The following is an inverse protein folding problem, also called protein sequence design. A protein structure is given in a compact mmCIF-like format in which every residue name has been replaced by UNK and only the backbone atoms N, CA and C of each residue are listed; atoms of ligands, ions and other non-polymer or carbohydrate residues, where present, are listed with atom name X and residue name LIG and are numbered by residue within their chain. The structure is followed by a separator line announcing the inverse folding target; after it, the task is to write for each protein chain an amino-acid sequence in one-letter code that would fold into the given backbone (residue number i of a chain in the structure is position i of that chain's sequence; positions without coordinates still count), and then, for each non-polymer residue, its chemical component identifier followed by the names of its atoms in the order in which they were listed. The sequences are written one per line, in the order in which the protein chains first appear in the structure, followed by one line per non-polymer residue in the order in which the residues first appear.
data_IF_635930426393
#
_entry.id   IF_635930426393
#
_cell.length_a   1.000
_cell.length_b   1.000
_cell.length_c   1.000
_cell.angle_alpha   90.00
_cell.angle_beta   90.00
_cell.angle_gamma   90.00
#
_symmetry.space_group_name_H-M   'P 1'
#
loop_
_entity.id
_entity.type
_entity.pdbx_description
1 polymer ?
#
# COMPACT_ATOMS: atom_id res chain seq x y z
N UNK A 1 1.61 10.75 -34.56
CA UNK A 1 0.85 11.81 -35.57
C UNK A 1 1.60 13.00 -36.08
N UNK A 2 2.28 13.43 -35.33
CA UNK A 2 2.97 14.80 -35.18
C UNK A 2 4.25 15.00 -36.44
N UNK A 3 5.22 13.23 -35.99
CA UNK A 3 6.15 13.08 -36.67
C UNK A 3 6.51 12.78 -38.36
N UNK A 4 4.92 12.74 -39.11
CA UNK A 4 4.72 12.88 -40.24
C UNK A 4 4.79 13.38 -40.60
N UNK A 5 4.69 14.80 -40.46
CA UNK A 5 4.09 16.15 -41.11
C UNK A 5 5.55 16.73 -41.56
N UNK A 6 6.89 15.80 -40.92
CA UNK A 6 8.23 16.70 -40.45
C UNK A 6 8.52 17.03 -42.16
N UNK A 7 8.23 15.91 -43.37
CA UNK A 7 8.70 15.68 -44.44
C UNK A 7 8.47 16.46 -45.21
N UNK A 8 7.52 17.42 -45.35
CA UNK A 8 6.54 17.98 -45.84
C UNK A 8 6.72 19.70 -45.06
N UNK A 9 6.74 19.98 -43.79
CA UNK A 9 7.34 21.47 -43.55
C UNK A 9 8.57 21.77 -43.87
N UNK A 10 9.46 20.55 -43.82
CA UNK A 10 11.10 20.97 -43.89
C UNK A 10 11.08 20.97 -45.00
N UNK A 11 10.51 20.68 -46.38
CA UNK A 11 10.29 21.31 -48.20
C UNK A 11 10.48 22.31 -48.24
N UNK A 12 8.83 23.16 -47.35
CA UNK A 12 8.63 24.36 -47.68
C UNK A 12 9.28 25.24 -46.41
N UNK A 13 10.06 25.05 -45.77
CA UNK A 13 11.23 25.31 -44.72
C UNK A 13 12.76 25.01 -44.47
N UNK A 14 13.43 24.86 -43.11
CA UNK A 14 14.36 24.18 -43.34
C UNK A 14 14.38 23.30 -42.58
N UNK A 15 15.32 22.46 -42.19
CA UNK A 15 15.11 21.35 -41.29
C UNK A 15 15.10 21.94 -39.67
N UNK A 16 15.88 22.51 -39.63
CA UNK A 16 15.82 23.65 -38.63
C UNK A 16 14.02 24.06 -37.84
N UNK A 17 14.24 25.20 -39.27
CA UNK A 17 12.56 25.44 -38.77
C UNK A 17 11.15 24.51 -38.25
N UNK A 18 11.12 23.58 -38.96
CA UNK A 18 10.86 22.65 -39.33
C UNK A 18 10.95 21.57 -37.90
N UNK A 19 11.82 20.91 -37.25
CA UNK A 19 12.09 20.89 -35.95
C UNK A 19 11.75 21.76 -35.13
N UNK A 20 11.95 22.68 -35.02
CA UNK A 20 11.28 23.70 -34.00
C UNK A 20 9.67 23.80 -33.89
N UNK A 21 9.22 24.17 -35.36
CA UNK A 21 7.65 24.16 -35.13
C UNK A 21 6.66 22.84 -34.64
N UNK A 22 7.56 21.87 -35.11
CA UNK A 22 6.63 20.41 -34.68
C UNK A 22 7.31 19.82 -33.41
N UNK A 23 7.82 20.60 -32.23
CA UNK A 23 8.89 20.01 -31.32
C UNK A 23 9.47 18.86 -31.11
N UNK A 24 10.52 19.12 -32.41
CA UNK A 24 11.41 17.20 -32.32
C UNK A 24 12.37 18.14 -32.11
N UNK A 25 13.39 17.46 -31.30
CA UNK A 25 14.98 17.86 -30.78
C UNK A 25 15.52 17.15 -32.31
N UNK A 26 16.33 18.24 -33.07
CA UNK A 26 16.93 18.11 -34.09
C UNK A 26 18.15 16.60 -33.75
N UNK A 27 18.56 16.43 -32.85
CA UNK A 27 19.07 15.61 -32.48
C UNK A 27 18.73 14.14 -32.52
N UNK A 28 17.43 13.95 -31.98
CA UNK A 28 16.79 12.46 -32.50
C UNK A 28 16.41 12.87 -33.76
N UNK A 29 16.05 13.73 -34.98
CA UNK A 29 15.86 13.60 -35.98
C UNK A 29 17.23 13.20 -37.19
N UNK A 30 18.38 13.76 -36.83
CA UNK A 30 19.24 13.14 -36.93
C UNK A 30 19.91 11.78 -37.18
N UNK A 31 19.63 11.09 -35.52
CA UNK A 31 20.04 9.61 -35.16
C UNK A 31 19.16 8.98 -35.84
N UNK A 32 17.92 9.63 -36.30
CA UNK A 32 16.94 8.60 -36.94
C UNK A 32 17.21 8.07 -38.60
N UNK A 33 17.59 9.37 -38.69
CA UNK A 33 18.17 9.67 -40.59
C UNK A 33 19.20 8.82 -40.76
N UNK A 34 20.19 9.14 -39.83
CA UNK A 34 21.59 7.97 -39.83
C UNK A 34 21.74 6.88 -39.63
N UNK A 35 20.50 6.28 -39.06
CA UNK A 35 20.58 5.25 -38.56
C UNK A 35 20.92 3.80 -39.02
N UNK A 36 22.23 3.45 -38.71
CA UNK A 36 22.98 2.29 -39.34
C UNK A 36 21.54 1.44 -40.05
N UNK A 37 22.16 0.80 -40.99
CA UNK A 37 21.64 -0.99 -41.21
C UNK A 37 22.06 -1.79 -41.08
N UNK A 38 21.06 -1.98 -39.76
CA UNK A 38 21.40 -2.95 -38.76
C UNK A 38 20.38 -3.71 -38.03
N UNK A 39 20.02 -4.72 -37.43
CA UNK A 39 18.86 -4.91 -36.47
C UNK A 39 19.55 -4.22 -35.22
N UNK A 40 18.61 -3.67 -34.57
CA UNK A 40 18.66 -2.65 -33.80
C UNK A 40 19.14 -3.70 -32.69
N UNK A 41 19.77 -3.19 -31.68
CA UNK A 41 20.80 -3.86 -30.53
C UNK A 41 19.60 -3.19 -29.65
N UNK A 42 19.50 -4.66 -28.97
CA UNK A 42 18.30 -4.64 -27.88
C UNK A 42 19.23 -3.63 -26.90
N UNK A 43 18.23 -2.98 -26.15
CA UNK A 43 19.66 -2.75 -24.64
C UNK A 43 19.12 -3.18 -23.80
N UNK A 44 20.64 -3.90 -23.82
CA UNK A 44 20.79 -4.78 -22.27
C UNK A 44 21.03 -6.39 -22.74
N UNK A 45 21.26 -6.84 -21.75
CA UNK A 45 21.94 -8.33 -21.94
C UNK A 45 20.65 -8.85 -22.31
N UNK A 46 20.80 -9.85 -23.22
CA UNK A 46 19.96 -10.66 -23.99
C UNK A 46 20.14 -12.24 -23.03
N UNK A 47 19.41 -12.31 -21.64
CA UNK A 47 19.50 -13.66 -20.97
C UNK A 47 18.92 -13.25 -19.11
N UNK A 48 18.43 -14.21 -18.92
CA UNK A 48 18.24 -13.87 -17.61
C UNK A 48 19.83 -13.78 -17.09
N UNK A 49 19.76 -13.05 -15.64
CA UNK A 49 21.30 -13.28 -14.77
C UNK A 49 21.61 -14.52 -14.70
N UNK A 50 22.90 -14.35 -14.57
CA UNK A 50 23.44 -15.61 -14.15
C UNK A 50 23.25 -16.04 -12.81
N UNK A 51 22.78 -15.35 -11.85
CA UNK A 51 22.62 -15.67 -10.63
C UNK A 51 21.06 -15.67 -10.47
N UNK A 52 20.08 -15.49 -11.38
CA UNK A 52 18.83 -16.31 -11.32
C UNK A 52 18.74 -17.82 -11.31
N UNK A 53 17.64 -17.86 -10.09
CA UNK A 53 17.14 -18.64 -9.39
C UNK A 53 16.18 -19.84 -11.03
N UNK A 54 16.95 -20.97 -11.30
CA UNK A 54 16.50 -22.02 -12.04
C UNK A 54 14.97 -22.19 -11.34
N UNK A 55 14.09 -22.87 -12.05
CA UNK A 55 12.55 -23.71 -11.65
C UNK A 55 12.72 -24.74 -11.51
N UNK A 56 13.83 -24.93 -10.63
CA UNK A 56 13.91 -26.39 -9.44
C UNK A 56 14.01 -25.12 -8.46
N UNK A 57 14.88 -24.68 -8.23
CA UNK A 57 15.24 -23.96 -6.96
C UNK A 57 14.11 -23.14 -6.32
N UNK A 58 13.20 -22.30 -7.45
CA UNK A 58 11.83 -22.09 -7.37
C UNK A 58 11.23 -22.75 -6.77
N UNK A 59 10.76 -23.81 -7.27
CA UNK A 59 9.89 -25.21 -6.66
C UNK A 59 10.47 -25.25 -5.17
N UNK A 60 11.84 -25.62 -5.14
CA UNK A 60 12.05 -25.89 -3.83
C UNK A 60 11.64 -24.82 -2.64
N UNK A 61 12.13 -23.87 -2.76
CA UNK A 61 11.57 -22.25 -2.00
C UNK A 61 10.30 -22.38 -2.12
N UNK A 62 9.53 -22.74 -2.69
CA UNK A 62 8.09 -22.92 -2.75
C UNK A 62 7.73 -23.95 -2.10
N UNK A 63 8.44 -25.19 -2.05
CA UNK A 63 8.31 -26.34 -0.82
C UNK A 63 7.74 -25.96 0.39
N UNK A 64 9.10 -25.42 0.32
CA UNK A 64 9.71 -24.80 1.92
C UNK A 64 8.53 -24.03 2.72
N UNK A 65 8.37 -22.97 1.89
CA UNK A 65 7.38 -21.82 2.73
C UNK A 65 5.73 -22.06 2.59
N UNK A 66 5.72 -23.56 2.18
CA UNK A 66 4.14 -24.02 1.66
C UNK A 66 4.72 -25.48 2.88
N UNK A 67 5.41 -25.63 3.75
CA UNK A 67 5.21 -26.51 4.89
C UNK A 67 4.81 -26.39 6.02
N UNK A 68 3.63 -26.95 6.49
CA UNK A 68 3.16 -27.12 7.85
C UNK A 68 3.56 -26.04 8.75
N UNK A 69 4.78 -26.15 9.07
CA UNK A 69 5.08 -25.47 9.97
C UNK A 69 5.53 -23.94 10.00
N UNK A 70 5.29 -23.42 8.64
CA UNK A 70 5.28 -22.02 8.17
C UNK A 70 3.86 -21.49 7.53
N UNK A 71 3.08 -22.12 7.63
CA UNK A 71 1.49 -22.34 7.74
C UNK A 71 0.90 -20.34 7.91
N UNK A 72 0.95 -20.51 9.22
CA UNK A 72 0.67 -18.66 9.99
C UNK A 72 1.75 -18.21 10.10
N UNK A 73 3.05 -18.05 9.28
CA UNK A 73 4.11 -17.34 9.78
C UNK A 73 4.15 -16.22 8.21
N UNK A 74 4.91 -15.23 8.53
CA UNK A 74 5.08 -14.21 7.40
C UNK A 74 6.10 -14.45 7.45
N UNK A 75 6.64 -13.85 5.80
CA UNK A 75 8.44 -14.49 5.16
C UNK A 75 9.23 -14.02 5.73
N UNK A 76 9.05 -12.84 7.20
CA UNK A 76 10.01 -12.11 7.48
C UNK A 76 10.44 -13.29 8.43
N UNK A 77 9.47 -13.97 9.35
CA UNK A 77 9.44 -14.82 10.50
C UNK A 77 10.02 -16.43 9.73
N UNK A 78 9.73 -16.80 8.69
CA UNK A 78 10.32 -18.01 7.81
C UNK A 78 11.77 -18.29 7.62
N UNK A 79 12.05 -16.64 7.21
CA UNK A 79 13.76 -16.17 7.21
C UNK A 79 13.99 -16.25 8.30
N UNK A 80 13.68 -15.73 8.77
CA UNK A 80 14.81 -15.96 10.22
C UNK A 80 14.84 -17.19 10.60
N UNK A 81 13.87 -17.95 10.89
CA UNK A 81 14.18 -18.98 11.54
C UNK A 81 14.82 -20.15 10.38
N UNK A 82 15.02 -20.22 9.88
CA UNK A 82 15.97 -20.75 8.66
C UNK A 82 17.07 -20.22 8.66
N UNK A 83 17.70 -19.31 8.92
CA UNK A 83 18.69 -18.46 9.07
C UNK A 83 19.23 -19.41 10.71
N UNK A 84 18.60 -19.52 11.85
CA UNK A 84 18.68 -20.01 12.85
C UNK A 84 19.02 -21.45 12.64
N UNK A 85 18.49 -22.08 11.71
CA UNK A 85 18.56 -23.27 11.14
C UNK A 85 19.66 -23.13 10.59
N UNK A 86 19.94 -22.55 10.25
CA UNK A 86 21.70 -22.44 9.41
C UNK A 86 21.46 -22.76 7.97
N UNK A 87 20.43 -22.84 7.50
CA UNK A 87 19.38 -22.65 5.87
C UNK A 87 19.41 -21.48 5.51
N UNK A 88 20.07 -21.23 4.64
CA UNK A 88 20.19 -20.26 3.58
C UNK A 88 19.45 -20.26 2.11
N UNK A 89 18.32 -19.78 2.05
CA UNK A 89 17.49 -20.28 0.63
C UNK A 89 17.67 -18.97 -0.66
N UNK A 90 17.38 -17.74 -0.02
CA UNK A 90 17.52 -16.84 -0.96
C UNK A 90 17.03 -15.92 0.28
N UNK A 91 17.11 -14.34 -0.43
CA UNK A 91 17.04 -12.93 0.21
C UNK A 91 15.32 -13.02 0.25
N UNK A 92 14.60 -12.81 1.15
CA UNK A 92 13.29 -11.88 1.69
C UNK A 92 12.68 -11.33 0.51
N UNK A 93 13.36 -10.39 -0.50
CA UNK A 93 12.66 -9.95 -1.90
C UNK A 93 12.50 -10.93 -3.14
N UNK A 94 13.36 -12.00 -2.94
CA UNK A 94 13.08 -12.84 -3.73
C UNK A 94 12.15 -14.29 -3.23
N UNK A 95 12.11 -14.21 -2.02
CA UNK A 95 11.20 -15.12 -1.49
C UNK A 95 9.62 -14.21 -1.95
N UNK A 96 9.37 -12.63 -2.08
CA UNK A 96 8.09 -12.35 -2.18
C UNK A 96 8.21 -12.37 -3.42
N UNK A 97 8.91 -12.16 -3.98
CA UNK A 97 9.14 -11.96 -5.56
C UNK A 97 7.96 -13.50 -6.29
N UNK A 98 9.18 -14.54 -5.32
CA UNK A 98 8.52 -15.96 -5.93
C UNK A 98 6.64 -16.17 -5.34
N UNK A 99 6.24 -15.55 -4.44
CA UNK A 99 5.35 -15.95 -4.15
C UNK A 99 4.11 -14.87 -4.55
N UNK A 100 4.92 -13.71 -5.50
CA UNK A 100 3.74 -13.06 -5.98
C UNK A 100 3.30 -13.44 -7.53
N UNK A 101 4.45 -14.53 -8.00
CA UNK A 101 4.80 -14.88 -9.41
C UNK A 101 3.38 -15.88 -9.24
N UNK A 102 3.21 -16.67 -8.04
CA UNK A 102 1.67 -17.95 -7.78
C UNK A 102 0.68 -17.54 -7.23
N UNK A 103 0.05 -16.21 -6.79
CA UNK A 103 -0.59 -15.56 -6.43
C UNK A 103 -0.99 -16.01 -5.24
N UNK A 104 0.42 -16.15 -4.12
CA UNK A 104 0.40 -16.81 -2.98
C UNK A 104 0.71 -15.43 -1.76
N UNK A 105 0.66 -14.55 -2.20
CA UNK A 105 1.17 -12.86 -1.25
C UNK A 105 -0.39 -12.33 -0.60
N UNK A 106 -1.21 -13.47 -0.88
CA UNK A 106 -2.48 -13.10 0.43
C UNK A 106 -2.67 -13.08 1.57
N UNK A 107 -3.13 -12.67 2.37
CA UNK A 107 -3.30 -13.28 3.94
C UNK A 107 -3.79 -14.49 3.84
N UNK A 108 -2.51 -15.80 4.38
CA UNK A 108 -2.43 -17.24 4.79
C UNK A 108 -2.64 -17.40 6.04
N UNK A 109 -3.14 -16.55 6.94
CA UNK A 109 -3.60 -16.82 8.44
C UNK A 109 -5.04 -17.30 7.98
N UNK A 110 -5.23 -18.20 9.09
CA UNK A 110 -6.74 -18.36 9.41
C UNK A 110 -7.73 -17.43 10.01
N UNK A 111 -7.67 -16.11 9.16
CA UNK A 111 -8.30 -14.83 10.07
C UNK A 111 -10.27 -15.91 10.27
N UNK A 112 -10.56 -15.81 11.43
CA UNK A 112 -12.02 -15.80 11.59
C UNK A 112 -13.25 -15.13 11.18
N UNK A 113 -13.86 -15.14 9.44
CA UNK A 113 -14.17 -14.48 8.63
C UNK A 113 -15.91 -14.58 9.96
N UNK A 114 -15.70 -14.06 10.99
CA UNK A 114 -17.14 -13.70 11.57
C UNK A 114 -17.86 -13.24 10.26
N UNK A 115 -19.38 -13.58 9.65
CA UNK A 115 -20.74 -12.44 9.21
C UNK A 115 -20.62 -11.23 10.23
N UNK A 116 -20.68 -10.13 9.08
CA UNK A 116 -20.62 -8.81 9.55
C UNK A 116 -22.35 -9.32 10.75
N UNK A 117 -22.17 -8.93 12.23
CA UNK A 117 -23.05 -8.68 12.89
C UNK A 117 -24.28 -7.60 12.32
N UNK A 118 -25.24 -8.12 12.02
CA UNK A 118 -26.13 -7.42 11.87
C UNK A 118 -26.60 -6.35 12.62
N UNK A 119 -26.37 -5.31 12.80
CA UNK A 119 -26.66 -4.00 13.79
C UNK A 119 -27.68 -3.94 13.84
N UNK A 120 -28.71 -3.81 14.77
CA UNK A 120 -29.92 -3.17 15.10
C UNK A 120 -29.99 -1.79 14.61
N UNK A 121 -31.20 -1.50 13.53
CA UNK A 121 -31.37 -0.04 13.20
C UNK A 121 -32.82 0.24 13.89
N UNK A 122 -32.58 1.18 15.04
CA UNK A 122 -33.26 1.96 15.67
C UNK A 122 -33.73 2.85 14.81
N UNK A 123 -35.43 3.43 14.89
CA UNK A 123 -35.93 4.50 14.25
C UNK A 123 -36.51 4.87 15.36
N UNK A 124 -36.36 6.46 15.64
CA UNK A 124 -37.13 7.48 16.51
C UNK A 124 -38.51 7.87 15.93
N UNK A 125 -39.35 7.65 16.49
CA UNK A 125 -41.11 8.26 15.87
C UNK A 125 -41.54 9.47 16.86
N UNK A 126 -40.48 9.49 18.08
CA UNK A 126 -41.39 10.63 18.89
C UNK A 126 -39.96 11.08 19.78
N UNK A 127 -39.78 12.34 20.81
CA UNK A 127 -39.14 12.71 21.83
C UNK A 127 -38.79 11.46 22.85
N UNK A 128 -37.24 11.24 23.12
CA UNK A 128 -37.17 10.03 23.95
C UNK A 128 -37.31 9.05 23.68
N UNK A 129 -37.81 8.31 22.46
CA UNK A 129 -37.38 6.95 22.23
C UNK A 129 -36.35 6.26 21.97
N UNK A 130 -35.36 7.04 21.56
CA UNK A 130 -33.29 6.42 21.28
C UNK A 130 -32.48 7.74 21.73
N UNK A 131 -31.93 7.30 22.19
CA UNK A 131 -31.09 8.13 22.55
C UNK A 131 -29.38 7.51 22.15
N UNK A 132 -28.86 8.74 21.49
CA UNK A 132 -27.20 8.34 21.09
C UNK A 132 -26.13 8.91 21.87
N UNK A 133 -25.25 8.61 21.96
CA UNK A 133 -24.18 9.27 23.04
C UNK A 133 -23.00 9.24 22.47
N UNK A 134 -21.82 10.27 22.68
CA UNK A 134 -20.48 10.27 22.12
C UNK A 134 -19.39 10.54 23.83
N UNK A 135 -18.28 10.41 23.48
CA UNK A 135 -17.63 10.92 24.07
C UNK A 135 -16.02 11.48 22.81
N UNK A 136 -16.63 12.92 23.14
CA UNK A 136 -14.93 13.37 22.29
C UNK A 136 -14.21 13.52 24.00
N UNK A 137 -12.38 13.46 23.13
CA UNK A 137 -11.33 14.10 23.85
C UNK A 137 -11.25 15.76 23.51
N UNK A 138 -11.20 16.27 24.42
CA UNK A 138 -10.77 18.17 24.68
C UNK A 138 -9.38 17.89 24.99
N UNK A 139 -8.52 18.88 24.15
CA UNK A 139 -7.06 19.20 24.35
C UNK A 139 -7.39 19.87 25.85
N UNK A 140 -6.43 19.94 26.51
CA UNK A 140 -6.75 20.76 27.75
C UNK A 140 -5.21 21.81 27.52
N UNK A 141 -5.43 23.02 28.47
CA UNK A 141 -4.72 23.76 28.29
C UNK A 141 -3.00 23.77 28.53
N UNK A 142 -2.92 22.40 29.26
CA UNK A 142 -1.52 21.60 29.32
C UNK A 142 -1.36 20.67 28.29
N UNK A 143 0.20 20.63 27.87
CA UNK A 143 0.38 19.44 27.22
C UNK A 143 0.13 17.49 28.09
N UNK A 144 -0.64 17.36 27.55
CA UNK A 144 -0.61 16.03 28.60
C UNK A 144 -2.02 15.91 29.14
N UNK A 145 -2.56 16.63 29.06
CA UNK A 145 -3.44 17.02 29.80
C UNK A 145 -5.35 16.88 28.97
N UNK A 146 -6.25 16.30 29.07
CA UNK A 146 -7.21 15.82 28.22
C UNK A 146 -8.76 15.88 29.14
N UNK A 147 -9.78 16.70 28.07
CA UNK A 147 -10.78 16.73 28.89
C UNK A 147 -11.56 15.55 28.10
N UNK A 148 -12.70 15.12 28.54
CA UNK A 148 -13.80 14.05 28.57
C UNK A 148 -14.97 14.57 28.37
N UNK A 149 -15.44 15.19 27.04
CA UNK A 149 -16.73 15.80 27.01
C UNK A 149 -18.04 14.38 26.79
N UNK A 150 -17.69 14.23 27.73
CA UNK A 150 -19.81 13.31 27.44
C UNK A 150 -20.90 13.84 27.08
N UNK A 151 -21.27 13.60 26.02
CA UNK A 151 -22.80 13.70 25.12
C UNK A 151 -23.80 12.66 25.05
N UNK A 152 -24.80 13.09 25.60
CA UNK A 152 -26.13 12.28 25.67
C UNK A 152 -27.41 13.23 24.47
N UNK A 153 -27.77 12.59 23.54
CA UNK A 153 -28.43 13.79 22.35
C UNK A 153 -29.74 12.42 22.18
N UNK A 154 -31.01 13.30 22.40
CA UNK A 154 -32.36 12.54 21.62
C UNK A 154 -31.86 12.88 20.28
N UNK A 155 -32.13 11.42 19.85
CA UNK A 155 -32.33 11.53 17.88
C UNK A 155 -33.45 12.08 17.49
N UNK A 156 -34.23 12.19 17.87
CA UNK A 156 -35.82 12.47 17.26
C UNK A 156 -35.85 14.37 17.31
N UNK A 157 -35.39 14.77 18.81
CA UNK A 157 -35.44 16.25 19.25
C UNK A 157 -34.14 16.81 18.43
N UNK A 158 -33.18 16.49 18.58
CA UNK A 158 -31.93 16.95 18.79
C UNK A 158 -31.31 17.66 19.83
N UNK A 159 -32.39 17.47 21.04
CA UNK A 159 -31.72 18.28 22.09
C UNK A 159 -30.51 17.18 23.15
N UNK A 160 -29.91 17.64 23.68
CA UNK A 160 -29.24 17.49 24.78
C UNK A 160 -30.05 16.89 25.95
N UNK A 161 -30.08 16.09 26.96
CA UNK A 161 -30.39 15.80 27.94
C UNK A 161 -29.71 17.12 29.01
N UNK A 162 -30.46 17.66 29.63
CA UNK A 162 -29.85 18.84 30.60
C UNK A 162 -28.83 18.44 31.66
N UNK A 163 -28.42 17.33 31.54
CA UNK A 163 -26.97 17.16 32.33
C UNK A 163 -25.56 16.41 31.65
N UNK A 164 -25.59 16.52 30.31
CA UNK A 164 -25.16 15.78 29.51
C UNK A 164 -23.92 16.67 29.14
N UNK A 165 -23.20 16.79 29.84
CA UNK A 165 -22.12 17.95 29.84
C UNK A 165 -20.60 17.49 31.03
N UNK A 166 -20.77 17.02 31.43
CA UNK A 166 -19.62 16.38 32.73
C UNK A 166 -18.23 15.92 31.88
N UNK A 167 -17.63 17.16 32.51
CA UNK A 167 -15.93 17.32 31.75
C UNK A 167 -14.92 16.51 32.96
N UNK A 168 -14.68 14.89 32.93
CA UNK A 168 -13.86 14.71 34.07
C UNK A 168 -12.57 15.12 33.42
N UNK A 169 -11.47 15.48 34.44
CA UNK A 169 -10.23 15.95 34.24
C UNK A 169 -9.76 14.58 34.49
N UNK A 170 -8.92 13.76 33.40
CA UNK A 170 -8.03 12.42 33.93
C UNK A 170 -6.51 12.88 33.62
N UNK A 171 -5.80 13.02 34.79
CA UNK A 171 -4.43 13.58 34.62
C UNK A 171 -3.91 12.47 33.65
N UNK A 172 -2.98 12.31 32.94
CA UNK A 172 -2.03 11.59 32.27
C UNK A 172 -1.61 10.49 33.18
N UNK A 173 -1.14 9.69 33.53
CA UNK A 173 -0.42 8.35 34.31
C UNK A 173 0.49 8.97 33.77
N UNK A 174 1.89 8.94 34.33
CA UNK A 174 2.93 8.25 33.71
C UNK A 174 2.70 6.98 33.81
N UNK A 175 3.48 6.85 32.46
CA UNK A 175 3.68 4.82 32.34
C UNK A 175 4.92 4.92 33.25
N UNK A 176 3.58 4.23 34.08
CA UNK A 176 4.51 2.90 34.98
C UNK A 176 4.94 1.81 33.94
N UNK A 177 6.34 1.48 33.79
CA UNK A 177 6.33 0.44 33.33
C UNK A 177 6.20 -0.88 33.76
N UNK A 178 5.46 -1.79 33.27
CA UNK A 178 5.26 -2.86 33.80
C UNK A 178 6.61 -3.52 34.41
N UNK A 179 6.88 -3.77 35.54
CA UNK A 179 8.09 -4.80 36.33
C UNK A 179 8.16 -6.08 35.63
N UNK A 180 9.46 -6.75 35.29
CA UNK A 180 9.65 -7.63 34.72
C UNK A 180 9.63 -8.70 35.95
#
# INVERSE_FOLDING_TARGET
MIAQLLPEVERLTSTAKACALLGKPRASLYRQRNRPAGPRRKPGPSGPPPNALDAAERTQILTVLCQPRFADKAVAQVWAELLDEGVYLCSQSTMYRILRTHNMTRERRRVATHPPRVKPELVAHQPNDVWSWDITKLAGPVRGEFYQLYVMLDIFSRYPSAGASSTTRTPTSPRTGWPS
#
